data_IF_473276025231
#
_entry.id   IF_473276025231
#
_cell.length_a   1.000
_cell.length_b   1.000
_cell.length_c   1.000
_cell.angle_alpha   90.00
_cell.angle_beta   90.00
_cell.angle_gamma   90.00
#
_symmetry.space_group_name_H-M   'P 1'
#
loop_
_entity.id
_entity.type
_entity.pdbx_description
1 polymer ?
#
# COMPACT_ATOMS: atom_id res chain seq x y z
N UNK A 1 -11.51 -14.77 8.48
CA UNK A 1 -11.06 -14.55 9.83
C UNK A 1 -9.50 -13.48 9.18
N UNK A 2 -9.57 -12.26 9.71
CA UNK A 2 -8.26 -11.26 9.41
C UNK A 2 -7.07 -11.67 9.29
N UNK A 3 -6.35 -11.41 7.79
CA UNK A 3 -4.82 -12.03 8.09
C UNK A 3 -4.68 -10.28 7.15
N UNK A 4 -4.93 -9.29 7.76
CA UNK A 4 -3.70 -7.95 7.26
C UNK A 4 -4.32 -7.55 5.95
N UNK A 5 -5.29 -7.07 6.04
CA UNK A 5 -5.59 -5.95 4.45
C UNK A 5 -4.77 -4.84 4.43
N UNK A 6 -4.15 -5.59 3.80
CA UNK A 6 -2.33 -4.50 3.26
C UNK A 6 -3.18 -4.64 1.54
N UNK A 7 -3.11 -3.12 1.03
CA UNK A 7 -3.59 -2.84 -0.27
C UNK A 7 -2.33 -2.49 -0.97
N UNK A 8 -2.57 -3.23 -2.35
CA UNK A 8 -1.40 -2.54 -3.40
C UNK A 8 -1.69 -1.20 -4.10
N UNK A 9 -0.32 -0.56 -3.50
CA UNK A 9 -0.72 1.30 -4.15
C UNK A 9 0.87 0.96 -5.23
N UNK A 10 0.37 0.94 -6.70
CA UNK A 10 1.47 1.10 -7.32
C UNK A 10 2.64 -1.04 -7.60
N UNK A 11 3.70 -0.19 -6.99
CA UNK A 11 4.91 -1.46 -6.67
C UNK A 11 4.86 -1.53 -5.47
N UNK A 12 4.03 -0.65 -4.48
CA UNK A 12 4.18 -1.02 -3.09
C UNK A 12 2.96 -1.53 -2.78
N UNK A 13 2.96 -2.60 -1.66
CA UNK A 13 2.16 -2.89 -0.35
C UNK A 13 2.12 -1.93 0.81
N UNK A 14 0.78 -1.43 1.51
CA UNK A 14 0.76 -1.00 2.30
C UNK A 14 -0.69 -1.74 3.41
N UNK A 15 -0.87 -1.76 4.58
CA UNK A 15 -2.23 -1.63 5.26
C UNK A 15 -3.25 -0.62 4.79
N UNK A 16 -4.37 -0.70 5.07
CA UNK A 16 -5.71 0.23 4.65
C UNK A 16 -5.73 1.26 5.69
N UNK A 17 -4.56 1.43 7.17
CA UNK A 17 -4.37 2.41 8.18
C UNK A 17 -3.41 3.26 7.40
N UNK A 18 -2.05 2.42 6.70
CA UNK A 18 -1.45 3.28 6.32
C UNK A 18 -1.60 4.30 4.95
N UNK A 19 -2.53 3.44 4.03
CA UNK A 19 -3.28 4.07 3.09
C UNK A 19 -4.08 5.35 3.22
N UNK A 20 -4.87 5.39 4.28
CA UNK A 20 -5.76 6.45 5.17
C UNK A 20 -4.79 7.24 5.26
N UNK A 21 -3.65 7.08 6.10
CA UNK A 21 -3.08 8.25 6.88
C UNK A 21 -2.32 9.03 5.22
N UNK A 22 -1.74 8.16 4.47
CA UNK A 22 -1.27 9.12 3.32
C UNK A 22 -2.78 10.19 2.93
N UNK A 23 -3.63 8.67 2.46
CA UNK A 23 -4.89 10.53 1.72
C UNK A 23 -5.28 11.64 2.74
N UNK A 24 -4.70 11.29 4.26
CA UNK A 24 -5.24 12.16 5.20
C UNK A 24 -4.11 13.66 4.79
N UNK A 25 -2.88 13.20 4.91
CA UNK A 25 -1.63 13.61 4.34
C UNK A 25 -1.56 14.37 3.50
N UNK A 26 -1.81 14.00 1.74
CA UNK A 26 -1.53 14.81 0.96
C UNK A 26 -2.83 15.12 0.25
N UNK A 27 -4.19 14.44 0.42
CA UNK A 27 -5.42 15.29 0.36
C UNK A 27 -5.61 14.18 -0.85
N UNK A 28 -5.09 13.28 -1.37
CA UNK A 28 -5.27 12.76 -2.55
C UNK A 28 -5.18 10.94 -2.34
N UNK A 29 -5.50 10.20 -2.47
CA UNK A 29 -5.82 8.49 -2.29
C UNK A 29 -4.60 8.05 -3.31
N UNK A 30 -3.46 7.56 -2.25
CA UNK A 30 -2.41 6.51 -2.45
C UNK A 30 -2.17 6.04 -3.89
N UNK A 31 -3.64 5.89 -4.38
CA UNK A 31 -3.76 4.96 -5.79
C UNK A 31 -3.58 5.98 -6.79
N UNK A 32 -4.12 7.12 -6.88
CA UNK A 32 -4.34 8.28 -7.58
C UNK A 32 -2.48 9.23 -7.67
N UNK A 33 -2.09 9.40 -6.41
CA UNK A 33 -0.67 9.63 -6.46
C UNK A 33 0.08 9.19 -7.09
N UNK A 34 0.95 10.10 -7.72
CA UNK A 34 2.32 9.82 -8.49
C UNK A 34 2.82 8.99 -6.93
N UNK A 35 4.08 8.00 -7.75
CA UNK A 35 5.11 7.32 -6.77
C UNK A 35 5.83 8.32 -6.55
N UNK A 36 6.36 9.57 -7.17
CA UNK A 36 7.26 10.22 -6.51
C UNK A 36 6.49 10.79 -5.24
N UNK A 37 5.37 11.57 -5.13
CA UNK A 37 4.50 12.41 -3.92
C UNK A 37 4.14 11.06 -3.14
N UNK A 38 3.65 10.15 -3.32
CA UNK A 38 3.31 8.43 -2.46
C UNK A 38 4.81 8.06 -1.73
N UNK A 39 5.72 7.93 -2.41
CA UNK A 39 7.15 7.87 -1.86
C UNK A 39 7.47 8.45 -0.71
N UNK A 40 7.29 10.24 -0.97
CA UNK A 40 7.58 11.25 0.03
C UNK A 40 6.85 11.13 1.00
N UNK A 41 5.09 10.88 1.17
CA UNK A 41 4.35 11.02 2.07
C UNK A 41 4.70 9.61 2.62
N UNK A 42 5.08 8.10 2.29
CA UNK A 42 5.39 7.16 2.69
C UNK A 42 6.54 7.60 3.94
N UNK A 43 7.77 8.36 3.41
CA UNK A 43 8.77 8.60 4.07
C UNK A 43 8.64 9.73 4.91
N UNK A 44 7.65 10.29 4.94
CA UNK A 44 7.25 11.43 6.10
C UNK A 44 6.42 10.64 6.95
N UNK A 45 5.91 9.93 6.85
CA UNK A 45 5.17 9.29 7.82
C UNK A 45 5.68 8.24 8.34
N UNK A 46 6.63 7.56 8.13
CA UNK A 46 7.76 6.42 8.59
C UNK A 46 6.73 5.33 8.00
N UNK A 47 6.22 5.53 7.05
CA UNK A 47 5.66 4.20 6.44
C UNK A 47 6.53 3.27 5.53
N UNK A 48 6.91 2.05 6.19
CA UNK A 48 8.07 1.03 5.30
C UNK A 48 7.05 0.95 3.99
N UNK A 49 8.70 0.79 2.89
CA UNK A 49 7.83 0.88 1.95
C UNK A 49 8.11 -0.80 1.64
N UNK A 50 7.01 -1.41 1.50
CA UNK A 50 7.03 -2.77 1.25
C UNK A 50 7.17 -3.32 -0.09
N UNK A 51 8.04 -3.73 -0.94
CA UNK A 51 7.86 -3.81 -2.32
C UNK A 51 6.82 -4.82 -2.60
N UNK A 52 5.79 -4.93 -3.28
CA UNK A 52 4.79 -6.42 -3.67
C UNK A 52 5.84 -7.52 -4.06
N UNK A 53 6.31 -7.91 -3.47
CA UNK A 53 7.15 -9.55 -3.70
C UNK A 53 6.28 -10.37 -4.81
N UNK A 54 6.28 -10.97 -5.88
CA UNK A 54 5.57 -11.67 -7.00
C UNK A 54 5.48 -12.73 -5.81
N UNK A 55 5.15 -13.26 -4.75
CA UNK A 55 5.04 -14.40 -4.09
C UNK A 55 3.66 -13.25 -3.18
N UNK A 56 4.00 -12.07 -3.07
CA UNK A 56 2.31 -12.03 -2.25
C UNK A 56 1.42 -11.58 -3.34
N UNK A 57 1.59 -11.40 -4.36
CA UNK A 57 0.91 -10.92 -5.29
C UNK A 57 0.18 -12.58 -6.37
N UNK A 58 0.39 -13.89 -5.78
CA UNK A 58 0.54 -14.85 -5.80
C UNK A 58 -0.45 -15.63 -4.44
N UNK A 59 -0.21 -14.81 -3.79
CA UNK A 59 -0.89 -15.30 -2.50
C UNK A 59 -1.70 -14.23 -2.73
N UNK A 60 -1.76 -13.32 -2.91
CA UNK A 60 -3.75 -12.37 -3.10
C UNK A 60 -4.66 -13.09 -4.36
N UNK A 61 -4.02 -13.50 -5.02
CA UNK A 61 -4.57 -14.12 -6.48
C UNK A 61 -5.18 -15.52 -6.20
N UNK A 62 -4.91 -15.99 -5.26
CA UNK A 62 -4.67 -17.87 -4.83
C UNK A 62 -5.50 -18.10 -3.42
N UNK A 63 -6.73 -17.72 -3.48
CA UNK A 63 -7.71 -18.77 -2.42
C UNK A 63 -8.66 -18.64 -3.12
N UNK A 64 -8.87 -19.57 -3.95
CA UNK A 64 -10.13 -20.54 -4.28
C UNK A 64 -9.19 -21.98 -4.61
N UNK A 65 -9.35 -22.90 -3.92
CA UNK A 65 -8.96 -24.75 -4.14
C UNK A 65 -10.59 -24.91 -3.00
#
# INVERSE_FOLDING_TARGET
MLAGGMVAFGVHKMSQSQAKQIEEHTGVPPEELEDADLEAAMAELNIPKQELTDEDRAAGAGTDD
#
